data_IF_621782764190
#
_entry.id   IF_621782764190
#
_cell.length_a   1.000
_cell.length_b   1.000
_cell.length_c   1.000
_cell.angle_alpha   90.00
_cell.angle_beta   90.00
_cell.angle_gamma   90.00
#
_symmetry.space_group_name_H-M   'P 1'
#
loop_
_entity.id
_entity.type
_entity.pdbx_description
1 polymer ?
#
# COMPACT_ATOMS: atom_id res chain seq x y z
N UNK A 1 50.51 4.47 8.92
CA UNK A 1 49.04 5.55 9.53
C UNK A 1 48.32 4.67 8.21
N UNK A 2 47.58 4.26 8.72
CA UNK A 2 46.63 4.20 7.94
C UNK A 2 44.71 5.05 8.19
N UNK A 3 44.29 5.48 7.17
CA UNK A 3 43.44 6.29 7.57
C UNK A 3 42.06 5.99 7.35
N UNK A 4 41.41 5.43 8.52
CA UNK A 4 39.60 4.71 8.86
C UNK A 4 39.10 5.74 8.40
N UNK A 5 38.11 5.64 7.27
CA UNK A 5 36.82 5.74 6.94
C UNK A 5 36.15 5.35 7.76
N UNK A 6 35.80 6.44 9.27
CA UNK A 6 34.77 5.97 10.04
C UNK A 6 33.34 6.79 8.94
N UNK A 7 32.84 5.81 8.15
CA UNK A 7 31.13 5.91 7.58
C UNK A 7 30.23 6.10 9.16
N UNK A 8 29.99 7.87 9.17
CA UNK A 8 29.17 7.98 10.66
C UNK A 8 28.11 7.23 10.10
N UNK A 9 27.66 6.24 10.74
CA UNK A 9 26.91 5.74 11.18
C UNK A 9 25.22 6.51 11.35
N UNK A 10 25.17 7.32 10.04
CA UNK A 10 23.68 8.07 10.19
C UNK A 10 22.70 7.55 9.39
N UNK A 11 22.97 6.20 8.96
CA UNK A 11 22.17 5.54 7.69
C UNK A 11 21.18 4.68 9.18
N UNK A 12 21.14 4.66 9.95
CA UNK A 12 19.96 4.78 11.57
C UNK A 12 18.93 5.80 11.40
N UNK A 13 19.01 7.13 10.34
CA UNK A 13 17.55 7.34 10.05
C UNK A 13 16.51 6.71 9.29
N UNK A 14 15.77 6.04 10.61
CA UNK A 14 14.51 5.65 10.43
C UNK A 14 14.23 5.43 8.78
N UNK A 15 14.34 4.62 8.28
CA UNK A 15 13.85 4.23 7.39
C UNK A 15 12.31 4.02 8.04
N UNK A 16 10.73 4.50 7.93
CA UNK A 16 9.81 4.14 8.30
C UNK A 16 9.55 3.18 7.48
N UNK A 17 9.27 2.12 7.69
CA UNK A 17 9.08 0.87 6.59
C UNK A 17 7.69 1.53 6.09
N UNK A 18 7.93 2.22 5.55
CA UNK A 18 6.36 2.83 4.47
C UNK A 18 6.19 1.23 4.22
N UNK A 19 5.47 1.10 4.87
CA UNK A 19 3.78 -0.09 4.20
C UNK A 19 3.26 0.17 3.10
N UNK A 20 3.62 -0.19 2.48
CA UNK A 20 2.31 0.24 0.83
C UNK A 20 1.32 -0.33 1.32
N UNK A 21 0.23 -0.01 0.46
CA UNK A 21 -0.96 -0.69 0.27
C UNK A 21 -1.32 -1.78 -0.21
N UNK A 22 -1.91 -3.05 -0.02
CA UNK A 22 -1.90 -4.00 -0.39
C UNK A 22 -3.20 -4.58 -0.69
N UNK A 23 -3.57 -4.69 -2.05
CA UNK A 23 -5.09 -5.06 -2.76
C UNK A 23 -4.48 -7.07 -2.32
N UNK A 24 -5.57 -7.81 -1.87
CA UNK A 24 -5.51 -9.18 -1.82
C UNK A 24 -6.05 -9.77 -2.41
N UNK A 25 -6.43 -10.95 -3.06
CA UNK A 25 -6.59 -12.02 -3.39
C UNK A 25 -8.49 -11.47 -3.74
N UNK A 26 -9.11 -11.55 -5.04
CA UNK A 26 -10.69 -11.30 -5.51
C UNK A 26 -11.17 -12.66 -5.18
N UNK A 27 -12.02 -12.93 -4.30
CA UNK A 27 -12.98 -13.77 -4.08
C UNK A 27 -14.60 -13.42 -4.57
N UNK A 28 -14.81 -14.28 -5.31
CA UNK A 28 -16.47 -14.37 -5.81
C UNK A 28 -17.22 -14.99 -4.51
N UNK A 29 -18.15 -13.84 -3.99
CA UNK A 29 -18.63 -14.14 -2.82
C UNK A 29 -20.52 -14.47 -3.01
N UNK A 30 -20.53 -14.60 -3.72
CA UNK A 30 -22.24 -14.60 -4.70
C UNK A 30 -22.71 -13.66 -5.64
N UNK A 31 -23.04 -14.73 -6.89
CA UNK A 31 -23.07 -14.42 -7.82
C UNK A 31 -23.27 -12.98 -8.32
N UNK A 32 -21.76 -13.14 -9.14
CA UNK A 32 -21.16 -12.13 -9.82
C UNK A 32 -20.38 -10.41 -8.65
N UNK A 33 -21.17 -11.07 -7.03
CA UNK A 33 -20.34 -9.70 -6.72
C UNK A 33 -18.86 -10.85 -5.99
N UNK A 34 -17.65 -9.86 -6.23
CA UNK A 34 -16.27 -9.85 -6.17
C UNK A 34 -15.53 -8.97 -4.84
N UNK A 35 -15.35 -9.57 -3.87
CA UNK A 35 -14.32 -9.07 -2.94
C UNK A 35 -12.81 -9.70 -2.69
N UNK A 36 -12.09 -8.05 -2.64
CA UNK A 36 -11.03 -8.09 -2.30
C UNK A 36 -10.90 -6.97 -0.88
N UNK A 37 -9.83 -7.34 -0.52
CA UNK A 37 -9.15 -6.52 1.01
C UNK A 37 -7.99 -5.87 0.76
N UNK A 38 -8.08 -4.61 0.90
CA UNK A 38 -7.79 -3.61 1.04
C UNK A 38 -7.26 -3.42 2.00
N UNK A 39 -5.65 -4.02 2.61
CA UNK A 39 -4.71 -3.80 3.50
C UNK A 39 -4.32 -2.14 3.27
N UNK A 40 -4.58 -1.73 4.36
CA UNK A 40 -4.22 -0.02 4.39
C UNK A 40 -3.00 -0.07 4.74
N UNK A 41 -1.30 0.82 3.80
CA UNK A 41 -0.42 1.07 4.09
C UNK A 41 -0.12 1.81 5.08
N UNK A 42 1.35 2.21 5.64
CA UNK A 42 1.57 3.26 6.76
C UNK A 42 1.82 4.95 6.44
N UNK A 43 1.28 5.08 4.92
CA UNK A 43 1.15 6.02 4.33
C UNK A 43 -0.09 6.98 4.33
N UNK A 44 -0.50 7.92 5.10
CA UNK A 44 -1.84 8.45 4.99
C UNK A 44 -1.91 9.31 3.21
N UNK A 45 -3.03 9.06 2.82
CA UNK A 45 -3.32 9.66 1.33
C UNK A 45 -4.70 8.59 0.81
N UNK A 46 -4.86 9.13 -0.26
CA UNK A 46 -5.88 8.61 -0.98
C UNK A 46 -5.75 7.23 -2.22
N UNK A 47 -6.32 5.86 -1.33
CA UNK A 47 -5.74 4.89 -2.78
C UNK A 47 -6.61 4.87 -3.58
N UNK A 48 -6.46 4.57 -4.97
CA UNK A 48 -6.97 4.73 -6.40
C UNK A 48 -6.80 2.79 -6.63
N UNK A 49 -7.97 2.29 -6.00
CA UNK A 49 -8.60 0.95 -6.97
C UNK A 49 -8.94 0.64 -7.72
N UNK A 50 -8.08 0.21 -8.94
CA UNK A 50 -8.43 -0.08 -10.19
C UNK A 50 -9.03 -1.62 -10.51
N UNK A 51 -10.21 -1.80 -10.96
CA UNK A 51 -10.62 -2.95 -10.80
C UNK A 51 -11.16 -3.47 -12.65
N UNK A 52 -10.65 -4.73 -13.02
CA UNK A 52 -10.89 -5.11 -14.77
C UNK A 52 -11.76 -6.29 -14.56
N UNK A 53 -13.76 -5.90 -15.14
CA UNK A 53 -14.12 -7.04 -15.10
C UNK A 53 -14.54 -7.40 -16.74
N UNK A 54 -14.21 -8.14 -17.67
CA UNK A 54 -14.88 -8.42 -18.86
C UNK A 54 -14.28 -7.28 -19.58
N UNK A 55 -13.60 -6.88 -19.55
CA UNK A 55 -12.82 -5.52 -20.53
C UNK A 55 -13.35 -3.80 -20.02
N UNK A 56 -13.78 -4.06 -19.27
CA UNK A 56 -14.49 -2.84 -18.15
C UNK A 56 -14.21 -2.43 -17.30
N UNK A 57 -13.44 -1.04 -17.36
CA UNK A 57 -13.18 -0.88 -16.01
C UNK A 57 -13.74 0.39 -15.04
N UNK A 58 -13.44 -0.17 -13.86
CA UNK A 58 -14.15 0.51 -12.71
C UNK A 58 -12.69 0.72 -11.46
N UNK A 59 -12.89 2.51 -11.20
CA UNK A 59 -12.18 2.93 -10.79
C UNK A 59 -12.71 3.55 -9.02
N UNK A 60 -12.22 3.12 -8.05
CA UNK A 60 -12.45 3.75 -6.87
C UNK A 60 -11.43 4.63 -6.52
N UNK A 61 -11.64 5.42 -5.78
CA UNK A 61 -10.93 6.21 -4.79
C UNK A 61 -11.33 6.22 -3.44
N UNK A 62 -10.11 5.56 -2.59
CA UNK A 62 -10.61 5.18 -1.16
C UNK A 62 -10.34 6.06 -0.79
N UNK A 63 -10.33 6.43 0.09
CA UNK A 63 -9.65 7.64 1.29
C UNK A 63 -9.90 6.68 2.68
N UNK A 64 -8.66 6.32 3.07
CA UNK A 64 -8.62 5.34 4.48
C UNK A 64 -9.12 6.58 5.53
N UNK A 65 -10.21 6.44 6.06
CA UNK A 65 -10.84 7.24 7.27
C UNK A 65 -9.45 7.56 8.31
N UNK A 66 -9.24 9.01 8.16
CA UNK A 66 -8.65 9.34 9.98
C UNK A 66 -9.46 8.52 10.55
N UNK A 67 -9.04 7.76 11.33
CA UNK A 67 -9.36 7.20 12.47
C UNK A 67 -9.50 8.17 13.69
N UNK A 68 -10.11 8.52 14.29
CA UNK A 68 -11.06 8.77 15.28
C UNK A 68 -10.41 8.11 16.30
#
# INVERSE_FOLDING_TARGET
MSVEFTADSNSARQRETVTAPSLGAVEEISAGVYRSVLAAGSQAGTVRVTAKVQGKTFTLNIKPGSRY
#
